data_IF_484789014434
#
_entry.id   IF_484789014434
#
_cell.length_a   1.000
_cell.length_b   1.000
_cell.length_c   1.000
_cell.angle_alpha   90.00
_cell.angle_beta   90.00
_cell.angle_gamma   90.00
#
_symmetry.space_group_name_H-M   'P 1'
#
loop_
_entity.id
_entity.type
_entity.pdbx_description
1 polymer ?
#
# COMPACT_ATOMS: atom_id res chain seq x y z
N UNK A 1 10.08 -27.85 28.10
CA UNK A 1 10.95 -26.61 27.35
C UNK A 1 9.94 -25.84 26.03
N UNK A 2 8.85 -25.02 26.34
CA UNK A 2 8.74 -24.75 25.19
C UNK A 2 9.02 -23.32 24.73
N UNK A 3 9.98 -24.26 23.34
CA UNK A 3 10.69 -23.86 22.28
C UNK A 3 10.19 -22.18 21.82
N UNK A 4 10.62 -21.02 22.52
CA UNK A 4 9.53 -19.78 21.99
C UNK A 4 9.99 -19.94 20.28
N UNK A 5 9.04 -19.57 19.57
CA UNK A 5 9.29 -19.93 17.65
C UNK A 5 10.04 -18.39 17.29
N UNK A 6 10.77 -18.84 16.48
CA UNK A 6 12.13 -17.86 15.87
C UNK A 6 10.99 -16.89 15.13
N UNK A 7 11.27 -15.53 15.73
CA UNK A 7 9.74 -14.51 14.70
C UNK A 7 10.87 -15.02 13.20
N UNK A 8 9.21 -14.91 12.67
CA UNK A 8 9.54 -14.78 11.15
C UNK A 8 10.41 -13.65 10.72
N UNK A 9 10.94 -13.80 9.54
CA UNK A 9 11.96 -12.91 8.66
C UNK A 9 10.42 -12.55 7.96
N UNK A 10 10.38 -10.70 7.97
CA UNK A 10 9.05 -10.16 7.26
C UNK A 10 9.09 -10.36 5.81
N UNK A 11 8.31 -10.62 5.11
CA UNK A 11 8.22 -10.86 3.72
C UNK A 11 8.07 -9.52 3.04
N UNK A 12 8.92 -9.80 2.29
CA UNK A 12 8.65 -8.04 1.28
C UNK A 12 7.04 -8.43 0.23
N UNK A 13 6.97 -7.44 0.47
CA UNK A 13 5.26 -6.72 0.01
C UNK A 13 5.45 -5.20 -1.15
N UNK A 14 4.31 -5.31 -1.58
CA UNK A 14 4.01 -4.05 -1.90
C UNK A 14 2.69 -3.38 -2.28
N UNK A 15 2.34 -2.16 -1.58
CA UNK A 15 0.84 -1.63 -1.79
C UNK A 15 1.15 -0.42 -2.41
N UNK A 16 -0.58 -0.17 -3.42
CA UNK A 16 -0.27 1.23 -3.94
C UNK A 16 -1.55 1.46 -3.08
N UNK A 17 -1.28 3.44 -2.93
CA UNK A 17 -2.26 3.75 -2.95
C UNK A 17 -2.73 4.77 -4.17
N UNK A 18 -3.83 4.16 -4.49
CA UNK A 18 -4.65 4.77 -5.70
C UNK A 18 -5.26 6.03 -6.03
N UNK A 19 -5.52 7.42 -6.19
CA UNK A 19 -5.08 8.79 -5.86
C UNK A 19 -6.21 9.04 -7.50
N UNK A 20 -7.07 9.71 -6.88
CA UNK A 20 -7.83 10.82 -8.01
C UNK A 20 -8.50 12.23 -7.82
N UNK A 21 -8.36 13.14 -8.41
CA UNK A 21 -9.64 14.05 -7.84
C UNK A 21 -11.02 14.03 -8.23
N UNK A 22 -11.21 14.57 -7.75
CA UNK A 22 -12.79 14.72 -7.25
C UNK A 22 -13.63 15.96 -7.00
N UNK A 23 -14.29 16.20 -7.63
CA UNK A 23 -15.37 17.41 -6.97
C UNK A 23 -15.18 17.78 -5.49
N UNK A 24 -14.78 16.93 -4.65
CA UNK A 24 -14.90 17.05 -3.20
C UNK A 24 -13.24 16.93 -2.84
N UNK A 25 -12.43 17.19 -3.74
CA UNK A 25 -11.18 17.00 -3.53
C UNK A 25 -10.00 15.65 -3.59
N UNK A 26 -9.33 15.37 -3.25
CA UNK A 26 -8.23 14.18 -2.83
C UNK A 26 -9.59 13.26 -2.41
N UNK A 27 -9.79 12.17 -3.24
CA UNK A 27 -10.42 10.51 -3.05
C UNK A 27 -9.30 9.39 -3.37
N UNK A 28 -8.81 8.58 -2.15
CA UNK A 28 -8.27 7.18 -2.56
C UNK A 28 -9.08 6.16 -2.70
N UNK A 29 -8.90 5.31 -3.55
CA UNK A 29 -9.31 3.50 -3.59
C UNK A 29 -8.89 2.86 -2.44
N UNK A 30 -10.03 2.34 -1.89
CA UNK A 30 -10.18 1.20 -0.53
C UNK A 30 -10.65 0.23 -1.03
N UNK A 31 -10.59 -1.48 -0.92
CA UNK A 31 -11.31 -2.47 -1.40
C UNK A 31 -11.28 -3.02 -0.05
N UNK A 32 -12.60 -3.47 0.47
CA UNK A 32 -13.07 -4.19 1.49
C UNK A 32 -12.53 -5.61 1.17
N UNK A 33 -11.51 -6.57 2.27
CA UNK A 33 -11.07 -7.61 2.00
C UNK A 33 -11.99 -8.71 2.23
N UNK A 34 -12.83 -9.90 1.71
CA UNK A 34 -13.07 -11.08 1.83
C UNK A 34 -13.40 -11.34 2.96
N UNK A 35 -14.47 -11.69 3.86
CA UNK A 35 -14.45 -11.76 4.88
C UNK A 35 -13.91 -12.89 5.84
N UNK A 36 -14.12 -14.19 5.26
CA UNK A 36 -13.14 -15.43 4.61
C UNK A 36 -11.90 -15.04 5.21
N UNK A 37 -11.03 -13.94 4.69
CA UNK A 37 -9.54 -13.90 4.38
C UNK A 37 -8.85 -14.10 5.80
N UNK A 38 -8.05 -14.98 5.98
CA UNK A 38 -7.72 -15.10 6.97
C UNK A 38 -6.56 -13.99 7.51
N UNK A 39 -5.72 -12.77 6.49
CA UNK A 39 -5.38 -11.66 7.28
C UNK A 39 -6.60 -10.58 6.77
N UNK A 40 -6.40 -9.51 7.80
CA UNK A 40 -7.59 -8.79 7.42
C UNK A 40 -8.97 -8.80 6.98
N UNK A 41 -9.73 -9.59 7.28
CA UNK A 41 -10.22 -9.85 6.62
C UNK A 41 -11.81 -9.09 7.29
N UNK A 42 -12.76 -8.69 6.10
CA UNK A 42 -13.87 -7.76 6.42
C UNK A 42 -13.11 -6.17 6.07
N UNK A 43 -11.80 -5.97 6.68
CA UNK A 43 -11.10 -4.41 6.41
C UNK A 43 -11.06 -3.92 5.37
N UNK A 44 -10.94 -2.45 5.06
CA UNK A 44 -11.01 -1.61 4.19
C UNK A 44 -9.35 -1.66 3.70
N UNK A 45 -8.45 -1.88 2.72
CA UNK A 45 -7.08 -1.82 2.71
C UNK A 45 -6.59 -1.14 1.43
N UNK A 46 -5.71 -0.73 1.08
CA UNK A 46 -5.16 -0.32 -0.11
C UNK A 46 -5.14 -1.25 -0.71
N UNK A 47 -5.20 -1.06 -2.27
CA UNK A 47 -4.73 -2.91 -3.05
C UNK A 47 -2.85 -3.11 -2.65
N UNK A 48 -3.02 -3.92 -2.98
CA UNK A 48 -1.60 -4.63 -2.66
C UNK A 48 -1.72 -5.89 -1.97
N UNK A 49 0.05 -6.59 -2.42
CA UNK A 49 0.25 -8.10 -1.83
C UNK A 49 1.98 -8.34 -1.91
N UNK A 50 2.16 -9.93 -2.03
CA UNK A 50 3.16 -9.65 -1.36
C UNK A 50 3.93 -9.74 -2.48
N UNK A 51 5.59 -9.74 -2.36
CA UNK A 51 6.28 -9.80 -3.75
C UNK A 51 6.55 -11.21 -4.12
N UNK A 52 6.24 -11.58 -5.71
CA UNK A 52 6.28 -13.23 -6.17
C UNK A 52 7.88 -12.60 -6.48
N UNK A 53 8.59 -14.06 -6.71
CA UNK A 53 9.71 -14.37 -7.20
C UNK A 53 9.51 -13.86 -8.66
N UNK A 54 8.43 -13.73 -9.61
CA UNK A 54 8.27 -13.56 -10.94
C UNK A 54 8.46 -11.94 -11.18
N UNK A 55 7.95 -11.29 -10.42
CA UNK A 55 8.39 -9.69 -10.16
C UNK A 55 9.35 -8.94 -10.74
N UNK A 56 10.61 -9.83 -9.55
CA UNK A 56 11.99 -9.68 -9.96
C UNK A 56 12.78 -10.14 -10.97
N UNK A 57 12.25 -10.91 -11.99
CA UNK A 57 12.57 -11.71 -13.13
C UNK A 57 13.45 -11.23 -13.96
N UNK A 58 14.20 -11.70 -14.70
CA UNK A 58 14.20 -10.61 -16.32
C UNK A 58 13.58 -10.67 -17.26
N UNK A 59 12.57 -11.22 -17.30
CA UNK A 59 11.40 -10.98 -17.84
C UNK A 59 10.81 -9.56 -17.99
N UNK A 60 10.51 -9.82 -16.33
CA UNK A 60 9.48 -8.49 -15.87
C UNK A 60 10.27 -7.41 -15.65
N UNK A 61 11.58 -7.19 -15.56
CA UNK A 61 12.86 -6.32 -15.67
C UNK A 61 12.64 -5.36 -17.12
N UNK A 62 12.80 -6.53 -17.67
CA UNK A 62 12.83 -6.12 -19.21
C UNK A 62 11.54 -5.28 -19.84
N UNK A 63 10.20 -5.41 -18.78
CA UNK A 63 9.04 -4.79 -19.70
C UNK A 63 8.57 -3.49 -18.66
N UNK A 64 9.99 -2.66 -18.01
CA UNK A 64 9.82 -1.36 -17.32
C UNK A 64 10.30 -0.32 -18.08
N UNK A 65 9.44 0.69 -17.60
CA UNK A 65 9.70 2.20 -18.08
C UNK A 65 11.21 2.56 -18.24
N UNK A 66 11.33 2.18 -17.16
CA UNK A 66 13.13 2.97 -16.01
C UNK A 66 13.63 1.54 -15.81
N UNK A 67 15.14 2.34 -15.60
CA UNK A 67 16.21 1.02 -15.58
C UNK A 67 16.08 0.69 -13.23
N UNK A 68 16.33 -0.49 -13.43
CA UNK A 68 16.13 -1.02 -11.86
C UNK A 68 16.87 0.13 -10.83
N UNK A 69 18.14 0.16 -11.73
CA UNK A 69 18.78 1.45 -10.59
C UNK A 69 18.08 2.74 -10.38
N UNK A 70 17.12 3.02 -11.00
CA UNK A 70 16.27 4.51 -11.01
C UNK A 70 15.75 4.20 -10.24
N UNK A 71 14.65 3.09 -9.86
CA UNK A 71 13.91 2.75 -8.99
C UNK A 71 14.40 2.29 -7.95
N UNK A 72 15.45 1.64 -7.58
CA UNK A 72 15.91 1.23 -6.49
C UNK A 72 16.14 2.85 -5.63
N UNK A 73 16.94 3.81 -6.47
CA UNK A 73 17.13 5.40 -5.88
C UNK A 73 15.94 5.86 -5.78
N UNK A 74 15.03 5.75 -6.20
CA UNK A 74 13.13 6.15 -5.10
C UNK A 74 13.28 5.18 -4.02
N UNK A 75 13.15 4.22 -3.79
CA UNK A 75 13.48 3.58 -2.65
C UNK A 75 13.98 4.33 -1.13
N UNK A 76 15.16 4.65 -1.70
CA UNK A 76 16.34 5.33 -0.49
C UNK A 76 16.70 4.05 0.41
N UNK A 77 16.58 2.51 0.12
CA UNK A 77 16.99 2.33 0.52
C UNK A 77 18.45 0.51 0.09
N UNK A 78 19.45 2.10 0.57
CA UNK A 78 20.92 1.31 -0.04
C UNK A 78 21.14 0.16 -0.12
N UNK A 79 20.75 -0.71 1.02
CA UNK A 79 20.85 -1.97 0.90
C UNK A 79 20.26 -3.20 0.42
N UNK A 80 19.15 -2.93 -0.15
CA UNK A 80 17.96 -3.40 -0.82
C UNK A 80 18.74 -3.74 -2.70
N UNK A 81 18.70 -5.06 -2.76
CA UNK A 81 18.97 -5.24 -4.35
C UNK A 81 18.22 -4.31 -5.54
N UNK A 82 19.00 -3.92 -6.06
CA UNK A 82 18.43 -3.55 -7.36
C UNK A 82 16.99 -4.12 -8.11
N UNK A 83 17.44 -5.34 -8.46
CA UNK A 83 16.55 -6.10 -8.78
C UNK A 83 15.35 -6.24 -8.15
N UNK A 84 15.43 -6.36 -7.09
CA UNK A 84 14.10 -6.61 -5.63
C UNK A 84 13.58 -5.25 -5.66
N UNK A 85 14.64 -3.67 -5.83
CA UNK A 85 13.71 -2.99 -5.57
C UNK A 85 13.04 -2.56 -6.64
N UNK A 86 13.21 -3.22 -7.86
CA UNK A 86 12.59 -3.05 -9.03
C UNK A 86 11.14 -4.30 -9.00
N UNK A 87 11.30 -5.03 -8.18
CA UNK A 87 10.07 -6.41 -8.75
C UNK A 87 9.36 -5.68 -7.24
N UNK A 88 9.38 -4.69 -6.44
CA UNK A 88 8.60 -3.91 -5.52
C UNK A 88 7.80 -3.11 -6.17
N UNK A 89 8.14 -2.54 -7.36
CA UNK A 89 7.06 -1.61 -8.14
C UNK A 89 6.71 -2.61 -9.18
N UNK A 90 6.99 -3.67 -9.32
CA UNK A 90 5.99 -4.57 -10.63
C UNK A 90 5.16 -4.85 -9.48
N UNK A 91 5.49 -5.39 -8.37
CA UNK A 91 4.30 -6.17 -7.43
C UNK A 91 2.98 -4.80 -7.31
N UNK A 92 3.51 -3.94 -6.78
CA UNK A 92 2.57 -2.71 -6.95
C UNK A 92 1.57 -2.49 -8.62
N UNK A 93 2.18 -2.93 -9.43
CA UNK A 93 1.59 -2.50 -10.51
C UNK A 93 0.46 -3.61 -10.90
N UNK A 94 1.08 -4.81 -10.62
CA UNK A 94 0.77 -6.58 -10.78
C UNK A 94 -0.62 -6.39 -9.84
N UNK A 95 -0.63 -5.90 -8.32
CA UNK A 95 -1.84 -5.77 -7.79
C UNK A 95 -2.94 -4.95 -7.59
N UNK A 96 -2.63 -3.35 -8.86
CA UNK A 96 -3.59 -3.09 -8.99
C UNK A 96 -3.99 -3.16 -9.92
N UNK A 97 -3.71 -4.25 -10.96
CA UNK A 97 -4.10 -4.85 -12.17
C UNK A 97 -5.12 -5.69 -11.56
N UNK A 98 -4.78 -7.01 -10.37
CA UNK A 98 -4.88 -8.00 -10.39
C UNK A 98 -6.26 -8.03 -9.85
N UNK A 99 -6.49 -7.16 -8.41
CA UNK A 99 -7.37 -6.54 -7.61
C UNK A 99 -8.56 -5.42 -8.42
N UNK A 100 -7.56 -4.78 -8.82
CA UNK A 100 -8.50 -3.24 -9.27
C UNK A 100 -9.12 -3.63 -10.40
N UNK A 101 -8.78 -4.03 -11.35
CA UNK A 101 -8.20 -4.39 -12.67
C UNK A 101 -8.04 -2.89 -13.21
N UNK A 102 -6.89 -2.19 -12.51
CA UNK A 102 -6.52 -0.52 -13.41
C UNK A 102 -4.93 -1.02 -13.93
N UNK A 103 -4.98 -1.09 -15.20
CA UNK A 103 -3.37 -1.21 -15.57
C UNK A 103 -2.67 0.22 -16.06
N UNK A 104 -1.25 0.59 -15.01
CA UNK A 104 -0.88 1.44 -15.11
C UNK A 104 0.11 0.65 -16.00
N UNK A 105 0.11 1.14 -17.35
CA UNK A 105 1.46 0.64 -18.64
C UNK A 105 1.09 1.37 -19.51
N UNK A 106 2.11 1.20 -20.34
CA UNK A 106 2.33 2.59 -21.53
C UNK A 106 2.09 1.55 -22.87
N UNK A 107 1.75 2.09 -23.95
CA UNK A 107 1.85 1.24 -25.03
C UNK A 107 3.38 1.27 -25.54
N UNK A 108 4.16 0.16 -26.37
CA UNK A 108 5.33 0.49 -27.11
C UNK A 108 5.29 1.06 -28.23
N UNK A 109 4.15 0.88 -29.06
CA UNK A 109 4.29 2.23 -30.10
C UNK A 109 2.95 2.61 -29.91
N UNK A 110 2.64 3.58 -30.77
CA UNK A 110 1.42 4.79 -31.09
C UNK A 110 0.60 3.95 -31.41
N UNK A 111 -0.79 4.38 -30.95
CA UNK A 111 -2.42 3.10 -31.83
C UNK A 111 -2.01 1.91 -30.86
N UNK A 112 -1.44 1.18 -29.88
CA UNK A 112 -1.82 0.22 -29.16
C UNK A 112 -2.70 0.31 -28.12
N UNK A 113 -3.81 -0.01 -27.80
CA UNK A 113 -4.83 0.08 -27.13
C UNK A 113 -4.79 -0.51 -25.90
N UNK A 114 -4.92 0.53 -24.68
CA UNK A 114 -4.81 0.20 -23.03
C UNK A 114 -5.90 -1.15 -22.75
N UNK A 115 -5.78 -2.43 -22.76
CA UNK A 115 -7.00 -2.80 -22.45
C UNK A 115 -6.81 -3.71 -21.24
N UNK A 116 -7.17 -2.85 -20.55
CA UNK A 116 -6.98 -3.48 -18.62
C UNK A 116 -7.85 -4.87 -18.75
N UNK A 117 -9.02 -4.69 -19.27
CA UNK A 117 -9.91 -5.98 -18.83
C UNK A 117 -9.51 -7.21 -19.40
N UNK A 118 -8.33 -7.14 -20.70
CA UNK A 118 -8.50 -8.18 -21.53
C UNK A 118 -6.90 -8.61 -20.79
N UNK A 119 -5.56 -7.59 -20.21
CA UNK A 119 -4.58 -8.15 -19.62
C UNK A 119 -4.93 -8.91 -17.86
N UNK A 120 -6.09 -8.56 -17.34
CA UNK A 120 -6.83 -9.24 -15.98
C UNK A 120 -6.86 -10.73 -16.46
N UNK A 121 -7.83 -10.58 -17.63
CA UNK A 121 -8.43 -12.04 -18.16
C UNK A 121 -6.96 -12.85 -18.28
N UNK A 122 -5.91 -12.62 -18.59
CA UNK A 122 -4.52 -13.45 -18.95
C UNK A 122 -4.21 -13.74 -17.65
N UNK A 123 -3.81 -12.75 -16.43
CA UNK A 123 -3.14 -12.64 -15.58
C UNK A 123 -3.85 -13.99 -14.94
N UNK A 124 -5.60 -14.03 -14.53
CA UNK A 124 -6.29 -14.75 -14.08
C UNK A 124 -6.28 -15.93 -14.48
N UNK A 125 -6.06 -16.56 -16.26
CA UNK A 125 -5.74 -17.50 -16.86
C UNK A 125 -4.16 -18.13 -16.26
N UNK A 126 -3.33 -17.26 -15.50
CA UNK A 126 -2.05 -18.04 -14.75
C UNK A 126 -1.19 -17.32 -16.25
N UNK A 127 -1.07 -16.66 -16.86
CA UNK A 127 -0.28 -16.15 -17.79
C UNK A 127 1.13 -15.66 -16.81
N UNK A 128 1.82 -15.06 -17.18
CA UNK A 128 3.18 -14.10 -16.32
C UNK A 128 3.04 -12.40 -16.51
N UNK A 129 2.88 -11.96 -15.79
CA UNK A 129 2.47 -10.05 -16.11
C UNK A 129 3.63 -10.19 -17.12
N UNK A 130 4.39 -10.07 -16.98
CA UNK A 130 5.39 -9.93 -18.23
C UNK A 130 5.59 -10.40 -19.43
N UNK A 131 4.65 -11.58 -19.79
CA UNK A 131 4.42 -12.48 -20.90
C UNK A 131 2.81 -11.72 -21.48
N UNK A 132 1.87 -11.19 -20.51
CA UNK A 132 0.96 -10.49 -21.07
C UNK A 132 1.32 -9.15 -21.37
N UNK A 133 2.23 -8.48 -20.98
CA UNK A 133 2.61 -7.11 -21.26
C UNK A 133 3.38 -6.85 -22.92
N UNK A 134 4.00 -7.95 -23.13
CA UNK A 134 4.70 -9.02 -23.99
C UNK A 134 3.77 -8.54 -25.28
N UNK A 135 2.69 -9.89 -25.05
CA UNK A 135 1.33 -10.28 -26.03
C UNK A 135 0.75 -8.85 -26.50
N UNK A 136 0.45 -8.01 -25.18
CA UNK A 136 -0.33 -6.46 -25.66
C UNK A 136 0.71 -5.73 -26.13
N UNK A 137 1.41 -5.67 -26.48
CA UNK A 137 3.24 -4.68 -26.86
C UNK A 137 2.81 -3.55 -25.84
N UNK A 138 3.04 -3.87 -24.90
CA UNK A 138 2.93 -2.97 -23.41
C UNK A 138 4.29 -2.77 -22.93
N UNK A 139 4.34 -1.78 -21.79
CA UNK A 139 5.57 -1.72 -20.74
C UNK A 139 4.85 -1.04 -19.48
N UNK A 140 5.30 -1.99 -18.42
CA UNK A 140 4.72 -1.19 -16.99
C UNK A 140 5.23 0.17 -17.04
N UNK A 141 4.70 1.40 -16.83
CA UNK A 141 4.22 2.45 -16.24
C UNK A 141 4.90 3.09 -14.85
N UNK A 142 6.04 2.60 -14.50
CA UNK A 142 6.64 2.70 -13.27
C UNK A 142 6.49 3.91 -13.04
N UNK A 143 7.39 5.23 -13.65
CA UNK A 143 7.16 6.56 -13.61
C UNK A 143 5.74 7.03 -13.31
N UNK A 144 4.98 6.17 -13.11
CA UNK A 144 3.61 7.02 -12.33
C UNK A 144 3.71 6.59 -10.83
N UNK A 145 3.92 5.78 -10.37
CA UNK A 145 4.51 5.35 -8.92
C UNK A 145 5.19 6.34 -8.29
N UNK A 146 4.76 7.13 -7.13
CA UNK A 146 5.75 7.18 -6.39
C UNK A 146 6.13 6.42 -4.68
N UNK A 147 7.45 6.46 -4.64
CA UNK A 147 7.66 6.14 -3.15
C UNK A 147 6.85 6.76 -1.86
N UNK A 148 6.27 6.07 -0.81
CA UNK A 148 5.23 6.78 0.27
C UNK A 148 5.78 6.74 1.38
N UNK A 149 6.25 5.15 2.14
CA UNK A 149 6.68 4.88 2.99
C UNK A 149 6.42 3.39 3.11
N UNK A 150 7.60 3.18 3.98
CA UNK A 150 7.84 1.57 4.32
C UNK A 150 7.24 1.16 5.56
N UNK A 151 6.88 -0.03 5.79
CA UNK A 151 5.66 -0.23 6.69
C UNK A 151 6.05 -2.06 7.25
N UNK A 152 6.69 -1.96 8.38
CA UNK A 152 7.43 -2.89 8.86
C UNK A 152 5.91 -3.95 9.80
N UNK A 153 5.40 -4.91 9.78
CA UNK A 153 4.66 -6.02 10.76
C UNK A 153 5.97 -5.99 12.22
N UNK A 154 5.37 -5.19 13.46
CA UNK A 154 6.08 -5.31 14.30
C UNK A 154 6.06 -6.71 15.28
N UNK A 155 7.43 -6.76 15.76
CA UNK A 155 7.33 -8.42 16.71
C UNK A 155 6.11 -8.39 17.42
N UNK A 156 5.27 -8.69 17.86
CA UNK A 156 4.25 -8.93 19.40
C UNK A 156 3.62 -10.24 18.78
N UNK A 157 3.27 -10.75 19.99
CA UNK A 157 2.59 -12.25 19.94
C UNK A 157 1.39 -12.49 19.96
N UNK A 158 0.60 -10.45 19.85
CA UNK A 158 -0.71 -10.17 19.84
C UNK A 158 -1.12 -10.23 18.13
N UNK A 159 -0.33 -10.24 17.07
CA UNK A 159 -0.18 -9.72 15.94
C UNK A 159 0.22 -10.66 15.05
N UNK A 160 0.06 -12.42 15.43
CA UNK A 160 0.12 -13.21 15.07
C UNK A 160 2.16 -13.69 14.50
N UNK A 161 2.04 -14.90 13.36
CA UNK A 161 3.65 -15.20 13.65
C UNK A 161 3.55 -14.33 11.71
N UNK A 162 2.92 -13.89 10.93
CA UNK A 162 2.91 -13.61 9.66
C UNK A 162 2.99 -12.26 9.95
N UNK A 163 4.61 -11.51 9.36
CA UNK A 163 5.26 -10.34 9.08
C UNK A 163 5.11 -9.91 7.64
N UNK A 164 5.16 -8.85 7.17
CA UNK A 164 5.34 -8.04 6.24
C UNK A 164 6.64 -6.84 6.58
N UNK A 165 7.09 -6.66 5.14
CA UNK A 165 7.99 -5.05 4.94
C UNK A 165 7.25 -4.87 3.53
N UNK A 166 6.17 -3.91 4.05
CA UNK A 166 5.38 -3.11 2.67
C UNK A 166 5.85 -1.72 2.74
N UNK A 167 6.19 -1.76 1.20
CA UNK A 167 6.21 -0.61 0.57
C UNK A 167 4.87 0.17 0.01
N UNK A 168 4.56 1.23 0.56
CA UNK A 168 3.75 1.77 0.20
C UNK A 168 3.73 2.60 -0.88
N UNK A 169 3.34 3.21 -2.15
CA UNK A 169 3.19 4.06 -3.68
C UNK A 169 2.38 4.68 -3.13
N UNK A 170 2.61 5.48 -3.85
CA UNK A 170 1.19 6.39 -4.29
C UNK A 170 1.21 6.69 -5.59
N UNK A 171 -0.04 6.49 -6.35
CA UNK A 171 -0.25 6.81 -8.16
C UNK A 171 -1.31 7.47 -8.32
N UNK A 172 -1.25 8.31 -9.21
CA UNK A 172 -2.74 8.46 -9.93
C UNK A 172 -3.29 7.22 -11.13
N UNK A 173 -4.64 6.81 -10.56
CA UNK A 173 -5.64 6.17 -11.26
C UNK A 173 -5.93 6.91 -12.83
N UNK A 174 -5.96 5.94 -13.66
CA UNK A 174 -5.72 5.96 -15.04
C UNK A 174 -7.66 6.54 -15.19
N UNK A 175 -7.65 7.63 -16.02
CA UNK A 175 -8.67 8.38 -15.85
C UNK A 175 -9.62 7.52 -16.65
N UNK A 176 -9.44 6.81 -17.75
CA UNK A 176 -10.12 6.29 -18.64
C UNK A 176 -10.58 4.97 -18.31
N UNK A 177 -10.35 4.40 -17.31
CA UNK A 177 -10.50 3.11 -16.11
C UNK A 177 -11.22 3.22 -15.23
N UNK A 178 -11.91 2.21 -15.08
CA UNK A 178 -13.03 2.05 -14.05
C UNK A 178 -12.28 0.70 -12.62
N UNK A 179 -12.13 1.29 -11.83
CA UNK A 179 -11.44 0.47 -10.90
C UNK A 179 -12.77 -0.50 -10.56
N UNK A 180 -12.87 -1.87 -10.37
CA UNK A 180 -13.47 -3.20 -10.29
C UNK A 180 -12.76 -4.23 -9.68
N UNK A 181 -13.51 -4.78 -8.45
CA UNK A 181 -12.82 -5.72 -7.44
C UNK A 181 -12.94 -6.67 -7.86
N UNK A 182 -12.58 -7.82 -7.48
CA UNK A 182 -12.06 -9.05 -8.26
C UNK A 182 -13.16 -10.29 -7.89
N UNK A 183 -13.94 -9.72 -6.55
CA UNK A 183 -14.74 -11.21 -6.00
C UNK A 183 -13.99 -12.43 -5.40
N UNK A 184 -13.04 -12.03 -5.39
CA UNK A 184 -12.39 -13.51 -4.62
C UNK A 184 -11.79 -12.83 -3.53
N UNK A 185 -10.53 -12.18 -3.47
CA UNK A 185 -10.16 -11.38 -2.32
C UNK A 185 -10.75 -10.26 -1.75
N UNK A 186 -10.98 -9.37 -2.88
CA UNK A 186 -11.74 -8.35 -2.46
C UNK A 186 -13.66 -7.95 -2.90
N UNK A 187 -14.61 -8.06 -2.14
CA UNK A 187 -15.89 -7.45 -2.13
C UNK A 187 -16.44 -5.93 -2.59
N UNK A 188 -15.54 -5.23 -2.30
CA UNK A 188 -16.09 -3.83 -2.96
C UNK A 188 -14.93 -3.26 -3.06
N UNK A 189 -15.14 -2.40 -3.98
CA UNK A 189 -14.32 -1.37 -4.26
C UNK A 189 -15.04 0.42 -4.24
N UNK A 190 -14.29 1.15 -3.64
CA UNK A 190 -15.02 2.56 -2.96
C UNK A 190 -13.90 3.70 -2.95
N UNK A 191 -14.16 4.46 -3.68
CA UNK A 191 -13.13 6.09 -3.39
C UNK A 191 -13.81 7.02 -2.71
N UNK A 192 -12.86 7.13 -1.68
CA UNK A 192 -13.62 7.83 -0.62
C UNK A 192 -11.93 9.04 -0.33
N UNK A 193 -12.62 10.09 0.23
CA UNK A 193 -12.03 11.50 0.34
C UNK A 193 -11.33 10.94 1.88
N UNK A 194 -9.97 11.09 1.73
CA UNK A 194 -8.64 10.17 3.44
C UNK A 194 -9.87 10.86 4.70
N UNK A 195 -10.24 11.94 4.75
CA UNK A 195 -10.95 12.47 6.23
C UNK A 195 -12.61 11.73 5.86
N UNK A 196 -13.11 11.30 5.03
CA UNK A 196 -14.27 10.95 5.30
C UNK A 196 -14.48 9.17 5.48
N UNK A 197 -13.35 8.56 5.34
CA UNK A 197 -13.06 7.36 5.34
C UNK A 197 -12.71 7.12 6.53
N UNK A 198 -11.75 8.13 7.25
CA UNK A 198 -11.40 7.93 8.87
C UNK A 198 -13.23 8.50 9.50
N UNK A 199 -13.64 9.28 8.73
CA UNK A 199 -14.84 9.58 9.65
C UNK A 199 -15.98 8.30 9.60
N UNK A 200 -16.08 7.64 8.70
CA UNK A 200 -16.50 6.58 8.41
C UNK A 200 -16.15 5.10 9.82
N UNK A 201 -15.01 5.34 9.31
CA UNK A 201 -14.39 3.88 10.27
C UNK A 201 -14.44 4.49 11.88
N UNK A 202 -14.21 6.02 12.44
CA UNK A 202 -15.06 6.41 13.82
C UNK A 202 -15.94 5.68 14.06
N UNK A 203 -16.98 6.46 12.94
CA UNK A 203 -18.71 6.13 13.02
C UNK A 203 -18.74 4.16 12.75
N UNK A 204 -18.29 3.34 13.03
CA UNK A 204 -18.01 2.40 12.97
C UNK A 204 -18.51 1.74 11.47
N UNK A 205 -18.35 2.31 10.31
CA UNK A 205 -19.13 2.21 9.40
C UNK A 205 -18.36 1.09 8.18
N UNK A 206 -16.96 1.58 8.68
CA UNK A 206 -15.76 0.68 8.15
C UNK A 206 -14.40 0.28 8.71
N UNK A 207 -14.03 -0.79 8.59
CA UNK A 207 -13.05 -1.39 9.74
C UNK A 207 -11.95 -0.82 9.01
N UNK A 208 -10.58 -0.30 9.89
CA UNK A 208 -9.11 0.06 9.37
C UNK A 208 -8.38 -0.83 10.02
N UNK A 209 -6.78 -0.92 9.43
CA UNK A 209 -5.89 -1.69 10.41
C UNK A 209 -5.34 -0.44 10.38
N UNK A 210 -4.26 0.06 11.29
CA UNK A 210 -3.12 0.53 12.04
C UNK A 210 -2.34 1.88 10.32
N UNK A 211 -2.06 0.65 9.58
CA UNK A 211 -1.35 1.26 8.67
C UNK A 211 -2.37 2.28 7.85
N UNK A 212 -3.27 1.81 7.71
CA UNK A 212 -4.41 2.89 6.55
C UNK A 212 -5.13 3.93 7.30
N UNK A 213 -5.23 3.81 9.15
CA UNK A 213 -5.34 4.86 9.74
C UNK A 213 -4.56 5.89 9.83
N UNK A 214 -3.63 5.42 9.85
CA UNK A 214 -1.83 6.56 9.63
C UNK A 214 -1.85 7.06 8.29
N UNK A 215 -2.08 6.32 7.28
CA UNK A 215 -2.16 6.88 6.25
C UNK A 215 -2.91 7.55 5.29
N UNK A 216 -3.96 7.59 5.90
CA UNK A 216 -5.12 8.45 5.19
C UNK A 216 -5.21 9.52 5.93
N UNK A 217 -4.30 9.67 7.75
CA UNK A 217 -4.77 10.90 8.22
C UNK A 217 -3.41 11.16 7.63
N UNK A 218 -2.39 10.75 6.94
CA UNK A 218 -1.63 11.70 6.29
C UNK A 218 -1.87 12.17 5.11
N UNK A 219 -2.32 11.65 4.18
CA UNK A 219 -3.42 11.87 2.70
C UNK A 219 -4.16 12.76 2.97
N UNK A 220 -5.21 12.92 4.26
CA UNK A 220 -6.08 14.42 4.67
C UNK A 220 -5.00 15.55 4.67
N UNK A 221 -4.04 15.50 4.80
CA UNK A 221 -3.73 16.77 4.54
C UNK A 221 -3.29 17.57 3.24
N UNK A 222 -3.88 16.72 2.22
CA UNK A 222 -3.43 17.35 0.67
C UNK A 222 -4.78 17.64 -0.06
N UNK A 223 -4.97 18.50 -0.57
CA UNK A 223 -6.14 18.57 -1.21
C UNK A 223 -6.09 18.19 -2.79
N UNK A 224 -5.13 18.06 -3.41
CA UNK A 224 -5.15 17.18 -4.64
C UNK A 224 -4.47 16.26 -4.68
N UNK A 225 -4.46 15.38 -5.55
CA UNK A 225 -3.52 14.51 -6.46
C UNK A 225 -2.18 14.51 -6.39
N UNK A 226 -2.26 15.42 -7.45
CA UNK A 226 -0.69 16.11 -7.48
C UNK A 226 -0.02 16.71 -6.38
N UNK A 227 -0.33 17.35 -5.18
CA UNK A 227 0.01 17.66 -4.16
C UNK A 227 0.60 16.07 -3.80
N UNK A 228 0.28 15.21 -3.26
CA UNK A 228 0.25 14.11 -2.79
C UNK A 228 2.09 13.26 -3.43
N UNK A 229 1.69 13.44 -4.75
CA UNK A 229 2.84 13.21 -5.70
C UNK A 229 4.09 13.54 -5.56
N UNK A 230 3.87 15.22 -5.93
CA UNK A 230 5.04 15.61 -5.22
C UNK A 230 6.10 15.84 -4.08
N UNK A 231 4.93 15.79 -3.05
CA UNK A 231 5.72 15.21 -1.63
C UNK A 231 6.13 14.29 -1.57
N UNK A 232 5.65 13.32 -2.30
CA UNK A 232 6.26 11.83 -2.13
C UNK A 232 7.08 11.91 -2.83
N UNK A 233 7.81 12.25 -4.38
CA UNK A 233 8.82 12.61 -4.81
C UNK A 233 10.00 13.49 -4.27
N UNK A 234 9.49 14.90 -3.27
CA UNK A 234 10.02 15.24 -3.08
C UNK A 234 11.28 15.11 -1.51
N UNK A 235 10.88 14.03 -1.07
CA UNK A 235 11.50 13.56 0.41
C UNK A 235 11.94 11.84 0.26
N UNK A 236 12.51 11.42 0.85
CA UNK A 236 12.73 10.12 1.19
C UNK A 236 11.61 9.37 2.14
N UNK A 237 10.89 8.02 1.68
CA UNK A 237 10.16 7.33 1.85
C UNK A 237 10.56 7.08 3.62
N UNK A 238 9.57 7.54 4.71
CA UNK A 238 9.55 7.11 6.26
C UNK A 238 9.56 5.67 6.32
N UNK A 239 10.54 4.80 7.19
CA UNK A 239 10.26 3.84 7.60
C UNK A 239 9.58 3.56 9.01
N UNK A 240 7.92 2.98 9.05
CA UNK A 240 7.60 2.47 9.98
C UNK A 240 7.80 1.56 10.60
N UNK A 241 8.30 1.63 11.85
CA UNK A 241 8.32 -0.55 12.20
C UNK A 241 7.95 0.10 13.74
N UNK A 242 6.44 0.00 14.21
CA UNK A 242 5.59 0.14 15.05
C UNK A 242 5.62 -0.69 16.10
N UNK A 243 5.78 -0.22 17.21
CA UNK A 243 6.24 -0.84 18.96
C UNK A 243 4.58 -1.01 18.86
N UNK A 244 4.46 -2.63 18.86
CA UNK A 244 3.37 -3.01 19.61
C UNK A 244 3.51 -3.40 21.17
N UNK A 245 2.10 -3.14 22.13
CA UNK A 245 2.40 -3.51 23.64
C UNK A 245 1.61 -3.16 24.27
N UNK A 246 1.26 -3.77 24.96
CA UNK A 246 -0.01 -3.99 26.24
C UNK A 246 0.49 -1.95 27.19
N UNK A 247 -0.17 -1.12 26.97
CA UNK A 247 -0.33 -0.36 28.39
C UNK A 247 -1.85 -0.43 29.08
N UNK A 248 -1.77 -0.03 30.24
CA UNK A 248 -3.22 -0.30 31.13
C UNK A 248 -3.99 -1.57 30.40
N UNK A 249 -3.37 -2.97 30.30
CA UNK A 249 -4.19 -3.85 29.81
C UNK A 249 -4.63 -3.87 28.01
N UNK A 250 -4.93 -2.55 27.65
CA UNK A 250 -4.93 -2.12 26.05
C UNK A 250 -4.07 -2.09 25.17
N UNK A 251 -4.19 -2.34 24.12
CA UNK A 251 -3.24 -2.79 22.71
C UNK A 251 -2.96 -1.38 22.60
N UNK A 252 -1.72 -1.06 22.30
CA UNK A 252 -1.31 -0.13 21.54
C UNK A 252 -0.02 -0.31 21.13
N UNK A 253 -0.54 0.69 19.80
CA UNK A 253 0.57 0.81 18.79
C UNK A 253 1.42 2.24 18.77
N UNK A 254 2.73 2.53 19.02
CA UNK A 254 3.13 3.39 19.38
C UNK A 254 4.70 3.85 18.10
N UNK A 255 4.49 4.60 17.46
CA UNK A 255 4.82 4.77 16.26
C UNK A 255 6.58 5.56 16.67
N UNK A 256 7.33 5.53 15.82
CA UNK A 256 8.46 6.44 15.53
C UNK A 256 8.25 8.05 16.28
N UNK A 257 8.95 8.63 16.78
CA UNK A 257 8.97 9.94 17.66
C UNK A 257 7.73 9.74 18.70
N UNK A 258 7.39 8.71 19.33
CA UNK A 258 6.65 8.68 20.52
C UNK A 258 7.59 8.27 21.34
N UNK A 259 7.29 8.54 22.63
CA UNK A 259 8.29 8.69 24.08
C UNK A 259 8.66 7.34 24.09
N UNK A 260 7.74 5.86 23.74
CA UNK A 260 8.34 5.11 24.31
C UNK A 260 9.18 4.40 23.10
N UNK A 261 8.87 4.98 21.87
CA UNK A 261 9.73 4.67 20.70
C UNK A 261 11.42 4.86 21.05
N UNK A 262 12.08 3.67 20.43
CA UNK A 262 13.81 3.37 20.56
C UNK A 262 13.87 4.98 19.16
N UNK A 263 13.28 4.87 17.85
CA UNK A 263 13.33 5.96 17.02
C UNK A 263 12.77 7.34 17.38
N UNK A 264 13.36 8.32 18.03
CA UNK A 264 12.88 9.80 18.34
C UNK A 264 12.68 10.90 17.41
N UNK A 265 12.74 10.49 16.17
CA UNK A 265 12.53 11.00 14.83
C UNK A 265 11.38 10.73 14.49
N UNK A 266 9.94 11.77 14.09
CA UNK A 266 8.75 11.23 13.47
C UNK A 266 9.05 10.70 12.38
N UNK A 267 8.50 9.71 12.04
CA UNK A 267 7.98 9.22 10.57
C UNK A 267 7.17 9.34 10.24
N UNK A 268 5.77 10.08 10.93
CA UNK A 268 4.72 10.44 10.28
C UNK A 268 4.03 11.81 10.67
N UNK A 269 3.32 12.15 10.37
CA UNK A 269 2.97 13.41 11.14
C UNK A 269 1.62 13.00 11.79
N UNK A 270 0.70 13.82 12.81
CA UNK A 270 -0.82 13.59 13.61
C UNK A 270 0.09 12.92 14.61
N UNK A 271 -0.80 12.20 15.42
CA UNK A 271 -0.36 11.13 16.16
C UNK A 271 0.75 10.00 16.40
N UNK A 272 1.23 9.91 17.46
CA UNK A 272 2.38 9.31 17.43
C UNK A 272 1.92 8.09 18.08
N UNK A 273 1.19 7.60 18.54
CA UNK A 273 0.49 6.46 19.10
C UNK A 273 -1.01 6.32 19.07
N UNK A 274 -1.55 5.05 18.98
CA UNK A 274 -3.11 4.84 18.83
C UNK A 274 -3.26 3.51 19.87
N UNK A 275 -4.44 3.53 20.72
CA UNK A 275 -4.78 2.21 21.54
C UNK A 275 -6.20 1.55 20.69
N UNK A 276 -6.04 0.57 21.24
CA UNK A 276 -7.38 -0.37 20.77
C UNK A 276 -8.60 0.14 22.31
N UNK A 277 -9.72 0.55 21.67
CA UNK A 277 -10.78 0.72 22.06
C UNK A 277 -11.84 -0.16 21.20
N UNK A 278 -12.31 -1.40 21.93
CA UNK A 278 -12.92 -2.30 21.48
C UNK A 278 -12.28 -2.77 20.42
N UNK A 279 -13.15 -2.90 18.65
CA UNK A 279 -12.44 -3.09 17.83
C UNK A 279 -11.54 -1.71 17.13
N UNK A 280 -11.60 -0.81 17.09
CA UNK A 280 -10.88 0.75 17.09
C UNK A 280 -9.58 0.61 17.56
N UNK A 281 -8.85 1.44 16.69
CA UNK A 281 -7.69 2.18 17.20
C UNK A 281 -7.53 3.88 17.15
N UNK A 282 -7.63 4.05 18.12
CA UNK A 282 -7.88 5.45 18.21
C UNK A 282 -6.79 6.23 18.92
N UNK A 283 -6.48 7.47 18.15
CA UNK A 283 -5.31 8.45 18.93
C UNK A 283 -5.76 8.84 20.50
N UNK A 284 -5.02 9.12 20.92
CA UNK A 284 -4.77 9.98 22.39
C UNK A 284 -5.05 11.25 21.76
N UNK A 285 -5.94 11.90 22.87
CA UNK A 285 -6.68 13.36 22.38
C UNK A 285 -7.87 13.18 21.62
N UNK A 286 -7.90 11.79 20.92
CA UNK A 286 -9.31 12.08 20.04
C UNK A 286 -9.17 11.50 18.75
N UNK A 287 -10.98 11.79 18.10
CA UNK A 287 -10.75 11.84 16.23
C UNK A 287 -9.65 13.34 15.69
N UNK A 288 -9.79 14.22 15.97
CA UNK A 288 -9.13 15.62 15.13
C UNK A 288 -7.57 15.45 15.48
N UNK A 289 -7.27 14.24 16.60
CA UNK A 289 -6.00 14.27 16.80
C UNK A 289 -5.12 13.52 15.56
N UNK A 290 -5.93 13.06 14.70
CA UNK A 290 -5.26 12.39 13.98
C UNK A 290 -5.03 13.18 12.51
N UNK A 291 -5.30 14.49 12.45
CA UNK A 291 -5.26 16.07 11.59
C UNK A 291 -4.16 16.71 12.11
N UNK A 292 -3.88 16.87 13.07
CA UNK A 292 -2.90 17.67 13.67
C UNK A 292 -1.52 17.92 13.59
#
# INVERSE_FOLDING_TARGET
MTTTPVPETPRDAATVVLLRDAPGGLEVLLQRRHAQMTDMGGLYVFPGGKLDPQDSDAQSLAALDQAPQALHAHLGEPDLPSPLAAGLHVAALREALEECGLLLAEPLQAGVPLDAPRARAMLREGQPLAQVLSQLGLRLATQRLAAWSRWITPLSPAMGTRRFDTRFFVAPAPLDQTAAHDNEEATESVWLAPRAALEQYRDGQIELAPPQIMSLAHLARYARMQDVVVAARSQRPPTILPLAHLDAGLRTIAYPGDPLHAERKRALPGPTRLRQQGRQFLPEGGFEALFL
#
